data_IF_219609406266
#
_entry.id   IF_219609406266
#
_cell.length_a   1.000
_cell.length_b   1.000
_cell.length_c   1.000
_cell.angle_alpha   90.00
_cell.angle_beta   90.00
_cell.angle_gamma   90.00
#
_symmetry.space_group_name_H-M   'P 1'
#
loop_
_entity.id
_entity.type
_entity.pdbx_description
1 polymer ?
#
# COMPACT_ATOMS: atom_id res chain seq x y z
N UNK A 1 -18.04 19.96 -31.74
CA UNK A 1 -16.92 20.44 -31.18
C UNK A 1 -15.82 18.79 -31.27
N UNK A 2 -14.19 18.67 -31.60
CA UNK A 2 -13.90 17.93 -31.46
C UNK A 2 -13.47 16.94 -30.50
N UNK A 3 -13.84 17.43 -29.10
CA UNK A 3 -13.50 16.72 -27.82
C UNK A 3 -14.73 16.48 -26.90
N UNK A 4 -14.48 15.26 -26.68
CA UNK A 4 -15.31 14.83 -25.54
C UNK A 4 -14.70 14.43 -24.12
N UNK A 5 -15.83 14.50 -23.11
CA UNK A 5 -15.20 14.14 -21.68
C UNK A 5 -15.36 12.36 -21.46
N UNK A 6 -14.09 12.23 -21.56
CA UNK A 6 -13.83 10.47 -21.64
C UNK A 6 -13.06 10.21 -20.10
N UNK A 7 -13.67 8.95 -19.26
CA UNK A 7 -13.02 8.53 -18.35
C UNK A 7 -11.75 7.85 -19.04
N UNK A 8 -10.46 7.54 -17.76
CA UNK A 8 -9.63 7.31 -18.03
C UNK A 8 -9.82 5.51 -18.19
N UNK A 9 -9.11 4.62 -19.06
CA UNK A 9 -9.31 3.05 -19.21
C UNK A 9 -7.81 2.77 -19.23
N UNK A 10 -7.35 2.94 -18.38
CA UNK A 10 -6.02 1.81 -18.15
C UNK A 10 -6.31 1.08 -16.77
N UNK A 11 -6.29 0.37 -17.27
CA UNK A 11 -5.55 -0.99 -16.81
C UNK A 11 -6.54 -2.52 -16.69
N UNK A 12 -6.52 -3.04 -18.02
CA UNK A 12 -7.13 -4.19 -18.48
C UNK A 12 -5.89 -5.36 -18.02
N UNK A 13 -5.51 -5.42 -16.79
CA UNK A 13 -5.04 -6.87 -16.47
C UNK A 13 -5.37 -8.02 -16.77
N UNK A 14 -4.76 -8.30 -17.97
CA UNK A 14 -4.84 -9.91 -18.58
C UNK A 14 -4.45 -11.00 -17.83
N UNK A 15 -5.44 -11.63 -17.35
CA UNK A 15 -4.86 -12.86 -16.74
C UNK A 15 -4.11 -13.60 -17.68
N UNK A 16 -3.11 -14.31 -16.99
CA UNK A 16 -2.85 -15.19 -18.20
C UNK A 16 -3.71 -16.44 -18.25
N UNK A 17 -3.30 -16.82 -19.11
CA UNK A 17 -4.59 -18.28 -19.86
C UNK A 17 -4.74 -19.43 -18.72
N UNK A 18 -3.56 -19.49 -18.15
CA UNK A 18 -2.89 -20.80 -17.16
C UNK A 18 -3.24 -19.88 -15.69
N UNK A 19 -3.95 -18.89 -15.33
CA UNK A 19 -3.92 -18.09 -13.95
C UNK A 19 -4.17 -18.94 -12.94
N UNK A 20 -5.51 -20.29 -13.63
CA UNK A 20 -6.03 -21.37 -12.55
C UNK A 20 -5.16 -22.34 -11.72
N UNK A 21 -3.85 -22.80 -13.12
CA UNK A 21 -3.11 -23.61 -12.58
C UNK A 21 -1.81 -23.13 -11.65
N UNK A 22 -1.72 -22.00 -12.16
CA UNK A 22 -0.79 -21.37 -11.55
C UNK A 22 -1.15 -20.99 -9.91
N UNK A 23 -2.20 -20.75 -9.31
CA UNK A 23 -3.54 -19.99 -8.47
C UNK A 23 -3.00 -21.49 -7.26
N UNK A 24 -3.66 -22.42 -7.98
CA UNK A 24 -3.53 -23.84 -7.68
C UNK A 24 -2.46 -24.42 -7.05
N UNK A 25 -1.49 -24.11 -7.63
CA UNK A 25 0.16 -24.64 -7.51
C UNK A 25 0.50 -24.16 -6.42
N UNK A 26 0.50 -22.13 -6.22
CA UNK A 26 1.17 -21.68 -5.46
C UNK A 26 0.35 -21.93 -3.60
N UNK A 27 -1.13 -22.37 -4.16
CA UNK A 27 -1.93 -22.68 -2.84
C UNK A 27 -1.35 -24.08 -2.49
N UNK A 28 -0.92 -24.99 -3.26
CA UNK A 28 -0.53 -26.29 -2.40
C UNK A 28 0.71 -26.15 -2.00
N UNK A 29 1.94 -25.37 -3.00
CA UNK A 29 3.46 -24.79 -2.25
C UNK A 29 2.76 -24.44 -0.93
N UNK A 30 1.96 -23.37 -0.51
CA UNK A 30 1.78 -22.70 0.35
C UNK A 30 1.30 -23.52 2.09
N UNK A 31 0.59 -24.95 1.45
CA UNK A 31 0.15 -26.00 2.08
C UNK A 31 0.60 -26.71 2.62
N UNK A 32 1.64 -26.93 1.80
CA UNK A 32 2.91 -28.22 1.89
C UNK A 32 3.75 -27.52 3.23
N UNK A 33 4.09 -26.08 2.71
CA UNK A 33 5.07 -25.18 3.45
C UNK A 33 4.44 -25.34 5.08
N UNK A 34 2.85 -24.94 5.11
CA UNK A 34 2.24 -24.78 6.60
C UNK A 34 2.54 -25.99 6.89
N UNK A 35 2.21 -27.19 6.54
CA UNK A 35 2.24 -28.43 6.93
C UNK A 35 3.30 -29.10 7.51
N UNK A 36 4.38 -28.73 6.46
CA UNK A 36 6.10 -29.21 7.36
C UNK A 36 6.85 -28.96 7.94
N UNK A 37 6.27 -27.33 7.91
CA UNK A 37 6.97 -26.37 8.98
C UNK A 37 5.77 -26.32 10.23
N UNK A 38 5.32 -26.69 10.12
CA UNK A 38 3.64 -26.25 11.49
C UNK A 38 3.43 -24.75 11.51
N UNK A 39 3.50 -24.02 10.38
CA UNK A 39 3.53 -22.59 10.49
C UNK A 39 2.30 -22.14 10.62
N UNK A 40 2.50 -21.49 12.11
CA UNK A 40 0.54 -20.69 12.55
C UNK A 40 0.15 -19.67 11.51
N UNK A 41 -1.45 -19.66 11.45
CA UNK A 41 -1.68 -18.47 10.25
C UNK A 41 -1.05 -17.06 11.15
N UNK A 42 -0.91 -16.53 12.75
CA UNK A 42 -0.18 -15.83 12.84
C UNK A 42 1.44 -15.45 11.92
N UNK A 43 2.13 -16.48 11.99
CA UNK A 43 2.93 -16.44 11.01
C UNK A 43 2.84 -16.19 9.28
N UNK A 44 1.99 -16.16 8.76
CA UNK A 44 1.59 -15.55 7.40
C UNK A 44 1.56 -14.41 7.07
N UNK A 45 2.18 -13.69 6.55
CA UNK A 45 2.31 -12.45 6.86
C UNK A 45 1.98 -11.78 5.05
N UNK A 46 1.04 -11.70 4.39
CA UNK A 46 0.88 -11.00 3.22
C UNK A 46 1.23 -9.09 3.29
N UNK A 47 2.16 -9.11 2.46
CA UNK A 47 2.12 -7.48 1.80
C UNK A 47 2.21 -7.03 0.19
N UNK A 48 1.57 -5.59 -0.24
CA UNK A 48 2.08 -4.93 -1.16
C UNK A 48 2.49 -3.55 -1.16
N UNK A 49 2.69 -3.62 -2.43
CA UNK A 49 2.57 -1.57 -2.82
C UNK A 49 1.83 -1.18 -3.21
N UNK A 50 1.04 0.14 -1.92
CA UNK A 50 -0.01 0.87 -3.15
C UNK A 50 0.48 2.60 -2.90
N UNK A 51 0.02 2.77 -4.02
CA UNK A 51 -0.01 4.52 -4.13
C UNK A 51 -1.19 4.79 -3.38
N UNK A 52 -0.59 6.19 -2.96
CA UNK A 52 -2.05 6.89 -2.38
C UNK A 52 -1.76 8.73 -2.61
N UNK A 53 -2.64 8.84 -3.65
CA UNK A 53 -3.03 9.99 -4.38
C UNK A 53 -3.03 11.17 -3.40
N UNK A 54 -2.24 11.98 -3.04
CA UNK A 54 -2.17 13.19 -2.57
C UNK A 54 -3.71 14.20 -3.37
N UNK A 55 -3.72 14.25 -4.26
CA UNK A 55 -4.88 15.47 -4.85
C UNK A 55 -6.14 14.44 -5.57
N UNK A 56 -7.43 14.39 -5.07
CA UNK A 56 -8.21 14.04 -5.93
C UNK A 56 -8.20 14.78 -7.02
N UNK A 57 -8.06 14.56 -8.75
CA UNK A 57 -8.53 14.77 -9.88
C UNK A 57 -9.84 13.91 -10.27
N UNK A 58 -10.58 14.60 -11.18
CA UNK A 58 -11.33 13.95 -11.74
C UNK A 58 -11.04 12.89 -13.09
N UNK A 59 -11.13 11.29 -12.80
CA UNK A 59 -11.03 10.41 -13.95
C UNK A 59 -11.64 10.96 -15.12
N UNK A 60 -11.84 11.90 -14.90
CA UNK A 60 -12.81 12.54 -16.18
C UNK A 60 -11.51 13.43 -16.79
N UNK A 61 -11.43 13.37 -18.40
CA UNK A 61 -10.42 14.14 -19.34
C UNK A 61 -11.11 14.25 -20.41
N UNK A 62 -10.98 15.38 -20.95
CA UNK A 62 -11.25 15.37 -22.45
C UNK A 62 -10.41 15.28 -23.41
N UNK A 63 -10.85 14.37 -24.44
CA UNK A 63 -10.12 13.52 -25.60
C UNK A 63 -10.30 13.93 -26.82
N UNK A 64 -9.81 14.12 -27.81
CA UNK A 64 -10.42 13.95 -29.04
C UNK A 64 -11.34 13.02 -29.45
N UNK A 65 -12.84 13.42 -29.89
CA UNK A 65 -13.34 12.18 -30.26
C UNK A 65 -13.21 10.96 -30.75
N UNK A 66 -13.06 9.39 -30.44
CA UNK A 66 -13.01 8.84 -31.00
C UNK A 66 -11.53 7.91 -30.52
N UNK A 67 -11.20 8.89 -29.27
CA UNK A 67 -10.03 8.52 -28.90
C UNK A 67 -9.78 6.72 -28.26
N UNK A 68 -9.21 5.77 -28.44
CA UNK A 68 -9.39 4.58 -27.83
C UNK A 68 -8.52 4.06 -26.27
N UNK A 69 -7.58 5.09 -26.04
CA UNK A 69 -6.98 5.11 -24.92
C UNK A 69 -7.23 6.17 -24.38
N UNK A 70 -7.43 6.92 -23.21
CA UNK A 70 -7.50 7.89 -21.92
C UNK A 70 -6.53 7.98 -21.48
N UNK A 71 -5.07 8.85 -21.38
CA UNK A 71 -4.09 8.83 -20.66
C UNK A 71 -4.47 9.33 -19.35
N UNK A 72 -4.29 8.42 -17.99
CA UNK A 72 -4.64 9.43 -16.56
C UNK A 72 -3.45 10.31 -17.03
N UNK A 73 -3.98 11.64 -16.54
CA UNK A 73 -3.34 12.94 -16.32
C UNK A 73 -3.30 12.74 -14.86
N UNK A 74 -1.75 12.49 -14.34
CA UNK A 74 -1.84 12.32 -12.98
C UNK A 74 -0.04 12.87 -12.91
N UNK A 75 0.47 13.69 -11.84
CA UNK A 75 1.73 13.86 -11.13
C UNK A 75 1.75 13.16 -10.15
N UNK A 76 3.40 12.09 -10.12
CA UNK A 76 4.11 11.64 -9.36
C UNK A 76 5.17 12.49 -8.74
N UNK A 77 4.66 12.55 -7.84
CA UNK A 77 5.71 13.49 -6.73
C UNK A 77 6.30 12.90 -6.25
N UNK A 78 7.64 13.16 -6.70
CA UNK A 78 9.06 12.47 -6.02
C UNK A 78 9.49 13.44 -4.44
N UNK A 79 10.30 12.85 -3.80
CA UNK A 79 10.64 13.02 -2.23
C UNK A 79 12.21 12.69 -2.31
N UNK A 80 13.01 13.17 -2.62
CA UNK A 80 14.91 12.69 -2.52
C UNK A 80 15.96 12.87 -0.94
N UNK A 81 15.09 14.23 -0.09
CA UNK A 81 15.44 14.41 1.08
C UNK A 81 14.52 14.19 2.36
N UNK A 82 15.04 14.46 3.21
CA UNK A 82 14.04 14.59 4.73
C UNK A 82 12.72 15.92 4.74
N UNK A 83 13.36 16.61 3.94
CA UNK A 83 12.35 17.75 3.55
C UNK A 83 11.29 17.58 2.82
N UNK A 84 11.36 16.46 2.00
CA UNK A 84 9.92 15.78 1.50
C UNK A 84 8.92 15.08 2.02
N UNK A 85 9.56 14.91 3.47
CA UNK A 85 8.40 13.96 4.61
C UNK A 85 7.58 15.09 5.08
N UNK A 86 6.59 14.33 5.94
CA UNK A 86 5.74 14.78 6.63
C UNK A 86 6.34 16.04 7.64
N UNK A 87 5.69 17.10 8.04
CA UNK A 87 6.38 17.79 9.01
C UNK A 87 6.14 17.02 10.35
N UNK A 88 7.39 16.57 10.96
CA UNK A 88 7.70 15.37 12.57
C UNK A 88 6.45 16.10 13.59
N UNK A 89 6.63 17.83 14.12
CA UNK A 89 5.61 18.67 14.57
C UNK A 89 3.91 18.51 14.53
N UNK A 90 3.71 17.95 13.50
CA UNK A 90 1.89 17.89 13.35
C UNK A 90 1.30 16.24 13.81
N UNK A 91 0.38 17.06 14.82
CA UNK A 91 -0.25 15.28 15.26
C UNK A 91 -0.54 14.36 14.72
N UNK A 92 -1.03 14.48 13.21
CA UNK A 92 -0.84 13.10 12.57
C UNK A 92 0.13 12.73 12.52
N UNK A 93 1.49 13.52 12.09
CA UNK A 93 2.91 12.34 12.15
C UNK A 93 3.16 12.03 13.84
N UNK A 94 3.14 12.47 14.25
CA UNK A 94 3.29 12.54 15.95
C UNK A 94 1.84 10.82 16.15
N UNK A 95 1.35 11.03 15.76
CA UNK A 95 0.11 10.32 16.08
C UNK A 95 0.52 8.94 15.25
N UNK A 96 1.09 8.99 13.99
CA UNK A 96 1.58 8.00 12.80
C UNK A 96 2.94 7.36 13.79
N UNK A 97 3.42 7.99 14.39
CA UNK A 97 4.99 7.23 14.65
C UNK A 97 4.62 6.59 16.01
N UNK A 98 3.12 7.13 17.20
CA UNK A 98 3.29 6.21 18.27
C UNK A 98 2.88 4.91 17.61
N UNK A 99 2.17 4.46 16.51
CA UNK A 99 0.98 3.45 15.85
C UNK A 99 2.58 3.03 14.96
N UNK A 100 3.69 3.38 14.64
CA UNK A 100 4.58 2.45 14.43
C UNK A 100 5.09 2.91 12.91
N UNK A 101 4.32 3.80 12.80
CA UNK A 101 4.75 4.36 10.93
C UNK A 101 5.89 4.82 10.61
N UNK A 102 6.44 4.53 9.72
CA UNK A 102 7.79 4.92 9.39
C UNK A 102 7.58 5.63 7.84
N UNK A 103 8.39 6.61 8.02
CA UNK A 103 8.26 7.53 6.40
C UNK A 103 9.82 7.89 5.85
N UNK A 104 9.65 7.03 4.77
CA UNK A 104 11.24 7.27 4.27
C UNK A 104 11.10 7.51 3.09
N UNK A 105 12.23 7.93 2.55
CA UNK A 105 12.36 8.78 0.77
C UNK A 105 13.24 7.52 -0.15
N UNK A 106 12.45 7.07 -0.74
CA UNK A 106 12.81 6.12 -1.91
C UNK A 106 14.40 6.46 -2.41
N UNK A 107 14.62 8.07 -2.21
CA UNK A 107 16.02 8.34 -2.98
C UNK A 107 16.10 8.37 -4.65
N UNK A 108 14.80 7.56 -4.96
CA UNK A 108 14.53 7.37 -6.83
C UNK A 108 13.90 8.51 -7.30
N UNK A 109 13.97 8.06 -8.95
CA UNK A 109 12.96 8.67 -9.36
C UNK A 109 11.51 8.21 -9.60
N UNK A 110 11.99 7.27 -8.92
CA UNK A 110 10.40 6.19 -8.82
C UNK A 110 9.73 6.04 -7.67
N UNK A 111 8.47 5.77 -7.47
CA UNK A 111 7.56 5.57 -6.00
C UNK A 111 7.98 3.99 -5.47
N UNK A 112 8.95 3.17 -6.38
CA UNK A 112 8.76 1.88 -5.98
C UNK A 112 10.03 1.35 -5.32
N UNK A 113 10.30 0.85 -4.14
CA UNK A 113 10.81 0.51 -3.18
C UNK A 113 12.31 -0.26 -3.95
N UNK A 114 13.55 0.45 -3.29
CA UNK A 114 14.60 -0.31 -3.49
C UNK A 114 14.74 -1.19 -2.48
N UNK A 115 16.08 -1.64 -2.85
CA UNK A 115 16.82 -2.75 -2.25
C UNK A 115 17.10 -2.49 -1.01
N UNK A 116 17.21 -1.25 -0.53
CA UNK A 116 17.75 -0.67 0.95
C UNK A 116 16.49 -0.61 1.52
N UNK A 117 15.95 0.02 0.41
CA UNK A 117 14.03 0.36 1.66
C UNK A 117 13.20 -1.21 1.41
N UNK A 118 13.60 -1.88 0.89
CA UNK A 118 13.49 -3.15 1.07
C UNK A 118 13.55 -3.86 2.58
N UNK A 119 14.91 -4.10 2.53
CA UNK A 119 15.63 -4.47 3.73
C UNK A 119 15.37 -3.77 5.28
N UNK A 120 14.91 -2.54 4.94
CA UNK A 120 14.34 -1.64 6.33
C UNK A 120 13.39 -2.21 6.23
N UNK A 121 12.41 -2.08 5.33
CA UNK A 121 10.71 -3.09 6.13
C UNK A 121 11.04 -3.86 6.56
N UNK A 122 11.94 -5.12 6.13
CA UNK A 122 12.18 -6.44 7.46
C UNK A 122 12.35 -6.01 8.06
N UNK A 123 13.38 -5.33 8.29
CA UNK A 123 14.01 -5.15 9.59
C UNK A 123 13.29 -4.12 10.53
N UNK A 124 12.58 -3.54 10.50
CA UNK A 124 12.16 -2.24 11.34
C UNK A 124 10.41 -3.03 11.29
N UNK A 125 9.71 -3.51 10.31
CA UNK A 125 8.30 -4.04 10.15
C UNK A 125 8.14 -5.81 10.68
N UNK A 126 8.87 -6.73 9.46
CA UNK A 126 8.34 -7.90 8.83
C UNK A 126 9.00 -8.82 10.34
N UNK A 127 9.85 -8.69 10.33
CA UNK A 127 11.36 -9.49 11.36
C UNK A 127 10.65 -9.22 12.80
N UNK A 128 10.57 -8.09 13.43
CA UNK A 128 10.21 -7.57 14.85
C UNK A 128 8.37 -8.11 14.81
N UNK A 129 7.47 -7.77 13.65
CA UNK A 129 6.12 -8.31 13.95
C UNK A 129 6.31 -10.20 14.06
N UNK A 130 7.30 -10.83 13.15
CA UNK A 130 7.42 -12.44 13.57
C UNK A 130 8.17 -13.19 14.99
N UNK A 131 8.87 -12.37 15.54
CA UNK A 131 9.55 -12.17 16.90
C UNK A 131 8.66 -12.32 17.96
N UNK A 132 8.29 -10.94 17.74
CA UNK A 132 6.69 -10.70 18.99
C UNK A 132 5.55 -11.51 18.76
N UNK A 133 5.03 -12.16 17.85
CA UNK A 133 4.15 -13.06 17.21
C UNK A 133 4.87 -14.48 17.94
N UNK A 134 6.13 -14.97 17.23
CA UNK A 134 6.33 -16.25 18.04
C UNK A 134 6.68 -15.99 19.39
N UNK A 135 7.03 -15.35 20.42
CA UNK A 135 6.97 -14.84 21.59
C UNK A 135 5.74 -14.75 22.19
N UNK A 136 4.92 -14.09 21.82
CA UNK A 136 2.92 -14.43 22.13
C UNK A 136 2.69 -15.75 21.97
N UNK A 137 2.90 -16.45 20.70
CA UNK A 137 2.56 -18.10 20.80
C UNK A 137 3.41 -18.95 21.39
N UNK A 138 4.57 -18.74 22.44
CA UNK A 138 5.91 -19.50 23.14
C UNK A 138 5.98 -20.44 21.69
N UNK A 139 7.02 -19.85 20.57
CA UNK A 139 7.18 -20.85 19.93
C UNK A 139 8.64 -20.75 19.44
N UNK A 140 9.58 -21.58 19.36
CA UNK A 140 10.73 -21.27 19.04
C UNK A 140 11.44 -20.18 18.31
N UNK A 141 12.36 -19.58 18.47
CA UNK A 141 13.16 -18.31 17.40
C UNK A 141 13.43 -18.90 16.55
N UNK A 142 13.48 -19.73 15.79
CA UNK A 142 14.16 -20.47 14.41
C UNK A 142 12.49 -20.48 13.39
N UNK A 143 11.44 -20.82 14.26
CA UNK A 143 10.34 -21.03 13.58
C UNK A 143 9.75 -20.66 12.08
N UNK A 144 9.67 -20.99 11.30
CA UNK A 144 9.13 -20.55 9.95
C UNK A 144 8.25 -20.21 10.05
N UNK A 145 8.25 -18.85 9.17
CA UNK A 145 7.11 -17.90 8.62
C UNK A 145 7.11 -17.82 7.26
N UNK A 146 5.85 -17.23 6.92
CA UNK A 146 5.48 -17.37 5.47
C UNK A 146 5.44 -15.64 5.14
N UNK A 147 6.33 -14.63 4.40
CA UNK A 147 6.22 -13.74 3.94
C UNK A 147 5.67 -14.25 2.16
N UNK A 148 3.86 -13.72 1.93
CA UNK A 148 3.78 -13.66 0.54
C UNK A 148 3.73 -11.91 0.02
N UNK A 149 4.01 -11.87 -1.39
CA UNK A 149 4.64 -10.93 -1.75
C UNK A 149 4.37 -11.18 -3.16
N UNK A 150 4.03 -9.70 -4.14
CA UNK A 150 4.44 -9.22 -5.63
C UNK A 150 5.45 -10.42 -5.82
N UNK A 151 5.61 -10.47 -7.09
CA UNK A 151 6.53 -10.49 -8.31
C UNK A 151 7.04 -9.51 -9.18
N UNK A 152 8.37 -9.13 -8.12
CA UNK A 152 8.84 -7.80 -8.78
C UNK A 152 10.78 -7.87 -8.42
N UNK A 153 10.88 -7.08 -9.38
CA UNK A 153 12.18 -7.02 -9.61
C UNK A 153 13.42 -7.21 -8.46
N UNK A 154 13.26 -6.31 -7.26
CA UNK A 154 13.56 -5.93 -6.12
C UNK A 154 13.76 -7.24 -5.30
N UNK A 155 12.63 -8.00 -5.38
CA UNK A 155 12.06 -9.12 -4.40
C UNK A 155 12.30 -10.52 -5.04
N UNK A 156 12.74 -10.65 -6.56
CA UNK A 156 13.35 -11.76 -6.91
C UNK A 156 14.56 -11.54 -6.96
N UNK A 157 15.49 -10.59 -6.78
CA UNK A 157 16.78 -10.39 -6.69
C UNK A 157 17.87 -10.90 -6.25
N UNK A 158 18.94 -11.86 -6.74
CA UNK A 158 19.36 -12.17 -6.15
C UNK A 158 20.43 -11.72 -4.58
N UNK A 159 20.87 -10.59 -4.71
CA UNK A 159 20.96 -9.56 -4.01
C UNK A 159 20.12 -9.78 -2.30
N UNK A 160 19.14 -9.65 -2.66
CA UNK A 160 18.17 -9.84 -1.94
C UNK A 160 18.04 -10.71 -1.31
N UNK A 161 17.41 -12.08 -1.78
CA UNK A 161 17.47 -13.50 -1.34
C UNK A 161 18.83 -13.92 -0.67
N UNK A 162 20.11 -13.68 -1.14
CA UNK A 162 21.13 -13.86 -0.07
C UNK A 162 21.28 -13.42 1.13
N UNK A 163 21.02 -11.67 1.27
CA UNK A 163 20.80 -10.56 2.35
C UNK A 163 19.69 -11.94 3.33
N UNK A 164 18.32 -11.99 2.59
CA UNK A 164 17.50 -12.35 3.50
C UNK A 164 17.96 -13.81 4.06
N UNK A 165 18.09 -14.91 3.31
CA UNK A 165 18.76 -15.88 3.89
C UNK A 165 19.69 -15.44 4.82
N UNK A 166 20.89 -14.94 4.61
CA UNK A 166 21.43 -14.67 6.02
C UNK A 166 21.29 -14.05 7.22
N UNK A 167 20.55 -13.01 7.21
CA UNK A 167 19.81 -12.64 8.31
C UNK A 167 18.62 -12.70 9.05
N UNK A 168 17.54 -13.77 7.98
CA UNK A 168 16.50 -13.82 8.49
C UNK A 168 15.69 -15.75 7.87
N UNK A 169 17.11 -16.33 7.95
CA UNK A 169 17.15 -17.57 7.40
C UNK A 169 15.58 -18.38 7.74
N UNK A 170 14.43 -18.43 8.87
CA UNK A 170 13.44 -18.13 9.16
C UNK A 170 12.01 -18.22 8.20
N UNK A 171 12.27 -16.99 7.46
CA UNK A 171 11.97 -16.11 6.36
C UNK A 171 11.26 -16.75 5.05
N UNK A 172 10.14 -17.69 4.87
CA UNK A 172 9.99 -18.28 3.51
C UNK A 172 9.06 -17.23 2.66
N UNK A 173 9.73 -16.77 1.43
CA UNK A 173 9.67 -15.88 0.74
C UNK A 173 8.84 -16.88 -0.43
N UNK A 174 7.34 -16.49 -0.30
CA UNK A 174 5.76 -17.00 -1.04
C UNK A 174 5.34 -15.45 -2.53
N UNK A 175 5.85 -16.24 -3.61
CA UNK A 175 5.32 -14.96 -4.94
C UNK A 175 3.74 -15.71 -5.13
N UNK A 176 3.30 -13.99 -5.41
CA UNK A 176 2.10 -14.53 -5.95
C UNK A 176 2.22 -14.60 -7.22
N UNK A 177 1.39 -15.44 -8.12
CA UNK A 177 2.02 -15.75 -9.54
C UNK A 177 1.47 -14.56 -10.59
N UNK A 178 2.56 -14.16 -11.56
CA UNK A 178 2.66 -13.20 -12.38
C UNK A 178 1.14 -12.61 -12.89
N UNK A 179 1.24 -11.46 -12.84
CA UNK A 179 -0.58 -10.95 -12.98
C UNK A 179 -1.63 -11.45 -12.34
N UNK A 180 -1.39 -11.99 -10.68
CA UNK A 180 -2.85 -12.89 -10.02
C UNK A 180 -3.01 -11.74 -8.85
N UNK A 181 -2.33 -10.64 -8.62
CA UNK A 181 -2.28 -9.94 -7.71
C UNK A 181 -3.72 -9.58 -7.39
N UNK A 182 -4.40 -9.18 -8.00
CA UNK A 182 -5.93 -8.73 -8.30
C UNK A 182 -7.00 -9.89 -7.61
N UNK A 183 -6.46 -11.07 -7.96
CA UNK A 183 -7.46 -12.36 -7.74
C UNK A 183 -6.73 -13.19 -6.80
N UNK A 184 -5.36 -13.20 -5.94
CA UNK A 184 -4.95 -14.00 -5.01
C UNK A 184 -3.82 -13.30 -4.21
N UNK A 185 -3.87 -12.08 -4.10
CA UNK A 185 -3.50 -11.50 -3.27
C UNK A 185 -3.94 -11.03 -2.29
N UNK A 186 -3.85 -10.89 -0.87
CA UNK A 186 -5.10 -10.66 0.49
C UNK A 186 -4.96 -9.06 0.21
N UNK A 187 -3.94 -8.08 0.13
CA UNK A 187 -3.96 -7.02 0.40
C UNK A 187 -4.46 -6.24 -1.31
N UNK A 188 -4.68 -6.37 -2.37
CA UNK A 188 -5.18 -6.22 -3.79
C UNK A 188 -6.67 -6.41 -3.59
N UNK A 189 -7.16 -7.89 -3.00
CA UNK A 189 -8.17 -8.48 -3.57
C UNK A 189 -9.57 -7.58 -2.33
N UNK A 190 -8.90 -7.10 -1.33
CA UNK A 190 -9.53 -6.48 0.15
C UNK A 190 -9.19 -5.01 0.63
N UNK A 191 -7.91 -5.59 1.75
CA UNK A 191 -7.40 -4.35 2.49
C UNK A 191 -7.18 -3.35 1.74
N UNK A 192 -6.95 -2.75 0.70
CA UNK A 192 -6.09 -1.98 -0.12
C UNK A 192 -7.19 -0.67 -0.56
N UNK A 193 -8.67 -1.34 -0.93
CA UNK A 193 -10.09 -1.28 -1.14
C UNK A 193 -10.22 0.07 -0.30
N UNK A 194 -10.52 -0.89 1.08
CA UNK A 194 -11.02 -0.24 2.15
C UNK A 194 -9.45 0.75 2.61
N UNK A 195 -8.37 0.49 2.92
CA UNK A 195 -7.74 1.82 3.20
C UNK A 195 -7.63 2.94 1.84
N UNK A 196 -8.06 2.85 0.55
CA UNK A 196 -7.63 3.68 0.12
C UNK A 196 -9.21 4.64 -0.35
N UNK A 197 -10.14 3.92 0.14
CA UNK A 197 -11.91 4.68 0.73
C UNK A 197 -11.59 5.86 1.64
N UNK A 198 -11.11 4.79 3.18
CA UNK A 198 -10.55 5.52 4.29
C UNK A 198 -9.76 7.02 3.50
N UNK A 199 -8.88 6.83 3.13
CA UNK A 199 -7.68 8.16 3.11
C UNK A 199 -8.55 9.09 2.05
N UNK A 200 -9.40 8.42 1.12
CA UNK A 200 -10.27 9.74 0.26
C UNK A 200 -11.45 10.19 0.92
N UNK A 201 -11.66 9.59 1.96
CA UNK A 201 -13.23 10.25 2.64
C UNK A 201 -12.32 11.37 3.96
N UNK A 202 -10.85 10.74 4.51
CA UNK A 202 -10.03 11.84 5.34
C UNK A 202 -9.56 12.78 4.48
N UNK A 203 -9.68 13.02 3.12
CA UNK A 203 -9.06 13.78 2.27
C UNK A 203 -10.15 15.02 1.71
N UNK A 204 -11.75 13.72 1.60
CA UNK A 204 -12.56 15.06 1.38
C UNK A 204 -12.60 15.73 2.74
N UNK A 205 -12.78 15.24 3.80
CA UNK A 205 -13.20 16.06 5.24
C UNK A 205 -11.90 17.19 5.52
N UNK A 206 -11.20 16.93 5.02
CA UNK A 206 -9.84 18.20 4.68
C UNK A 206 -10.57 19.29 4.19
N UNK A 207 -11.02 19.10 2.77
CA UNK A 207 -11.20 20.03 2.02
C UNK A 207 -12.38 20.63 2.58
N UNK A 208 -13.95 19.76 3.00
CA UNK A 208 -14.72 20.58 3.53
C UNK A 208 -14.38 21.43 4.96
N UNK A 209 -13.55 21.14 5.84
CA UNK A 209 -13.08 21.71 7.04
C UNK A 209 -12.55 22.96 6.31
N UNK A 210 -11.16 22.89 5.85
CA UNK A 210 -10.93 24.38 4.98
C UNK A 210 -11.69 25.26 4.21
N UNK A 211 -13.08 25.01 3.58
CA UNK A 211 -13.94 25.57 3.20
C UNK A 211 -14.82 26.27 4.26
N UNK A 212 -14.96 25.31 5.27
CA UNK A 212 -15.78 25.86 6.26
C UNK A 212 -15.03 26.83 7.24
N UNK A 213 -13.85 26.77 7.23
CA UNK A 213 -12.77 27.04 8.41
C UNK A 213 -12.67 28.79 7.47
N UNK A 214 -12.96 29.03 5.96
CA UNK A 214 -12.99 30.42 5.46
C UNK A 214 -14.30 30.77 5.16
N UNK A 215 -15.47 30.63 5.40
CA UNK A 215 -16.71 30.67 5.10
C UNK A 215 -16.73 31.01 6.91
N UNK A 216 -16.78 30.67 7.92
CA UNK A 216 -16.81 31.28 9.08
C UNK A 216 -15.56 32.39 9.12
N UNK A 217 -14.50 32.82 8.43
CA UNK A 217 -13.74 33.96 9.07
C UNK A 217 -14.75 35.00 7.96
N UNK A 218 -15.55 34.80 7.28
CA UNK A 218 -15.79 36.02 6.39
C UNK A 218 -15.60 35.69 5.05
N UNK A 219 -15.01 35.01 4.32
CA UNK A 219 -15.11 34.75 2.80
C UNK A 219 -15.98 34.17 2.20
N UNK A 220 -16.25 35.49 1.08
CA UNK A 220 -17.19 34.80 0.41
C UNK A 220 -17.06 33.52 -0.50
N UNK A 221 -17.95 32.88 -0.80
CA UNK A 221 -18.18 31.74 -1.51
C UNK A 221 -17.84 31.62 -2.63
N UNK A 222 -17.30 32.75 -3.52
CA UNK A 222 -16.49 32.91 -4.77
C UNK A 222 -15.40 33.05 -4.43
N UNK A 223 -14.86 33.64 -3.50
CA UNK A 223 -13.19 34.27 -2.94
C UNK A 223 -12.49 32.59 -2.49
N UNK A 224 -13.05 31.58 -1.93
CA UNK A 224 -12.75 30.58 -1.54
C UNK A 224 -11.40 29.64 -2.41
N UNK A 225 -10.64 29.53 -1.72
CA UNK A 225 -9.05 29.18 -2.28
C UNK A 225 -8.88 27.94 -1.54
N UNK A 226 -8.34 26.95 -2.07
CA UNK A 226 -7.76 25.93 -1.40
C UNK A 226 -6.73 25.84 -1.47
N UNK A 227 -5.74 25.13 -0.37
CA UNK A 227 -4.80 25.15 -0.07
C UNK A 227 -3.89 23.59 -1.07
N UNK A 228 -3.79 24.17 -2.17
CA UNK A 228 -3.12 22.33 -3.02
C UNK A 228 -1.82 22.18 -3.25
N UNK A 229 -1.10 23.06 -2.39
CA UNK A 229 0.56 22.76 -2.34
C UNK A 229 0.85 21.15 -1.60
N UNK A 230 1.78 20.49 -2.53
CA UNK A 230 2.08 19.25 -2.19
C UNK A 230 2.95 19.88 -0.66
N UNK A 231 3.64 20.75 -0.36
CA UNK A 231 3.55 21.06 1.20
C UNK A 231 2.81 20.49 2.31
N UNK A 232 1.47 21.42 2.24
CA UNK A 232 0.45 21.50 2.85
C UNK A 232 -0.63 19.14 2.61
N UNK A 233 -0.51 19.59 1.03
CA UNK A 233 -1.07 17.94 1.50
C UNK A 233 -0.28 17.17 2.06
N UNK A 234 1.34 16.85 2.12
CA UNK A 234 2.03 16.03 2.56
C UNK A 234 1.82 15.93 4.19
N UNK A 235 1.81 17.06 4.82
CA UNK A 235 1.83 17.42 6.12
C UNK A 235 0.35 16.94 6.74
N UNK A 236 -0.68 16.78 5.48
CA UNK A 236 -2.22 16.41 5.92
C UNK A 236 -2.18 14.73 6.01
N UNK A 237 -0.60 14.75 5.11
CA UNK A 237 -1.14 12.74 4.77
C UNK A 237 -1.15 11.51 6.16
N UNK A 238 -0.10 11.73 6.99
CA UNK A 238 -0.19 11.11 8.01
C UNK A 238 -1.28 11.18 9.24
N UNK A 239 -1.99 11.85 9.14
CA UNK A 239 -3.29 11.91 9.73
C UNK A 239 -4.68 10.79 8.79
N UNK A 240 -4.32 11.07 7.65
CA UNK A 240 -5.60 10.34 6.43
C UNK A 240 -4.45 8.69 6.78
N UNK A 241 -3.70 8.47 6.85
CA UNK A 241 -3.06 6.92 6.57
C UNK A 241 -3.65 7.10 8.38
N UNK A 242 -3.42 7.04 9.41
CA UNK A 242 -3.78 6.70 10.63
C UNK A 242 -5.29 6.69 10.82
N UNK A 243 -6.39 7.91 10.02
CA UNK A 243 -7.61 6.69 9.79
C UNK A 243 -7.85 5.64 9.49
N UNK A 244 -7.35 5.37 8.26
CA UNK A 244 -7.06 4.72 7.56
C UNK A 244 -6.66 3.13 8.23
N UNK A 245 -5.61 3.51 8.59
CA UNK A 245 -5.41 2.01 10.00
C UNK A 245 -6.06 1.66 10.85
N UNK A 246 -6.92 2.55 11.47
CA UNK A 246 -7.90 2.91 12.37
C UNK A 246 -9.38 1.94 11.94
N UNK A 247 -9.54 1.93 10.41
CA UNK A 247 -10.68 1.68 9.87
C UNK A 247 -10.17 0.31 9.39
N UNK A 248 -8.99 -0.25 9.62
CA UNK A 248 -8.48 -1.42 8.04
C UNK A 248 -8.09 -2.10 9.18
N UNK A 249 -7.56 -1.77 10.22
CA UNK A 249 -7.28 -2.50 11.92
C UNK A 249 -8.41 -3.09 12.38
N UNK A 250 -9.54 -3.78 11.77
CA UNK A 250 -10.39 -4.30 12.68
C UNK A 250 -10.50 -5.90 12.56
N UNK A 251 -10.90 -6.95 13.21
CA UNK A 251 -10.84 -8.35 13.20
C UNK A 251 -11.72 -8.79 12.27
N UNK A 252 -12.98 -8.37 12.08
CA UNK A 252 -13.77 -8.46 11.50
C UNK A 252 -13.28 -8.62 9.36
N UNK A 253 -12.26 -7.05 9.59
CA UNK A 253 -12.11 -7.19 8.08
C UNK A 253 -10.54 -7.87 7.55
N UNK A 254 -10.08 -8.03 8.61
CA UNK A 254 -9.04 -9.17 8.36
C UNK A 254 -9.39 -10.55 8.70
N UNK A 255 -10.59 -10.91 8.70
CA UNK A 255 -10.88 -12.48 8.83
C UNK A 255 -11.73 -12.79 7.55
N UNK A 256 -12.21 -11.62 6.59
CA UNK A 256 -13.06 -12.06 5.78
C UNK A 256 -12.25 -12.23 4.65
N UNK A 257 -10.94 -11.97 4.34
CA UNK A 257 -9.99 -12.14 3.37
C UNK A 257 -9.56 -13.49 3.51
N UNK A 258 -9.57 -14.24 4.82
CA UNK A 258 -8.88 -15.34 5.01
C UNK A 258 -10.10 -16.41 4.47
N UNK A 259 -10.90 -16.29 4.31
CA UNK A 259 -12.68 -17.69 3.87
C UNK A 259 -12.82 -17.44 2.62
N UNK A 260 -12.65 -16.36 1.73
CA UNK A 260 -12.99 -16.29 -0.04
C UNK A 260 -11.91 -17.45 -0.85
N UNK A 261 -11.12 -18.00 -0.44
CA UNK A 261 -10.52 -18.99 -1.47
C UNK A 261 -11.38 -20.72 -1.20
#
# INVERSE_FOLDING_TARGET
MKWSLQQSTQAAQKLPPDAQQQIYASTLHQALSICNYNIPAALQVNSDQTQVVYQQGSSMTYVETGSTQVPMIGAIYGGKTVKSLPNDSDDGFIEAHKLGFQFEVSKTDTYWLTLETMKQYVITILAPYFTSTKQSLSLETNQECIWQIDIWLVHTSLKFHIWLHETHPYIILDYVPGSCTGIFQPCDVGIQCILKQSIQKSQHANVIKEVCDQLDSGVEAGDIILDMKLGALCNCSPQWLVNAYIHVNKSVIVLKVIFSF
#
